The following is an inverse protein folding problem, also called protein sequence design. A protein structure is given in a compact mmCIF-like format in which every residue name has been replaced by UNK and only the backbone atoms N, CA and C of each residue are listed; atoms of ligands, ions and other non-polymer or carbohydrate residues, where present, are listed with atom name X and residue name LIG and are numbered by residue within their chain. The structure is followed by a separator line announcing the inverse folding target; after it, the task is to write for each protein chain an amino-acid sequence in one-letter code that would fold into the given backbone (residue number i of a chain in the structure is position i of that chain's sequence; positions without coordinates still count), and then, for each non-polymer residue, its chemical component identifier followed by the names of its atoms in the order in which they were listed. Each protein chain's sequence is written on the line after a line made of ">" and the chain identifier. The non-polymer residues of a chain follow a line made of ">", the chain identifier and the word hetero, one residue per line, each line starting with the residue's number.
data_IF_069089042894
#
_entry.id   IF_069089042894
#
_cell.length_a   1.000
_cell.length_b   1.000
_cell.length_c   1.000
_cell.angle_alpha   90.00
_cell.angle_beta   90.00
_cell.angle_gamma   90.00
#
_symmetry.space_group_name_H-M   'P 1'
#
loop_
_entity.id
_entity.type
_entity.pdbx_description
1 polymer ?
#
# COMPACT_ATOMS: atom_id res chain seq x y z
N UNK A 1 -18.73 39.68 27.07
CA UNK A 1 -17.81 38.39 27.79
C UNK A 1 -17.99 37.51 26.90
N UNK A 2 -16.29 37.15 26.70
CA UNK A 2 -15.78 35.48 25.74
C UNK A 2 -16.30 34.58 26.12
N UNK A 3 -16.85 33.71 24.66
CA UNK A 3 -16.46 31.98 24.90
C UNK A 3 -15.72 32.02 23.27
N UNK A 4 -14.62 31.95 23.32
CA UNK A 4 -13.98 31.85 21.89
C UNK A 4 -14.19 29.86 22.07
N UNK A 5 -14.82 29.85 20.53
CA UNK A 5 -14.94 28.53 19.92
C UNK A 5 -13.32 28.13 19.72
N UNK A 6 -12.71 27.15 20.41
CA UNK A 6 -11.39 26.32 20.04
C UNK A 6 -11.83 25.53 18.72
N UNK A 7 -11.00 26.55 17.69
CA UNK A 7 -10.98 25.43 16.53
C UNK A 7 -10.15 24.38 16.40
N UNK A 8 -10.80 23.50 16.19
CA UNK A 8 -9.17 21.93 16.26
C UNK A 8 -8.24 22.26 15.65
N UNK A 9 -7.32 22.85 15.96
CA UNK A 9 -5.97 22.84 15.13
C UNK A 9 -5.55 21.65 14.93
N UNK A 10 -5.45 21.71 13.06
CA UNK A 10 -5.55 20.70 12.29
C UNK A 10 -3.69 20.33 13.06
N UNK A 11 -3.37 19.14 13.39
CA UNK A 11 -2.00 18.72 13.40
C UNK A 11 -0.80 18.99 12.63
N UNK A 12 -0.20 19.98 12.82
CA UNK A 12 0.78 20.57 11.92
C UNK A 12 1.65 19.78 11.83
N UNK A 13 1.99 18.56 11.04
CA UNK A 13 3.46 17.78 10.96
C UNK A 13 4.15 18.80 10.48
N UNK A 14 5.08 19.52 11.45
CA UNK A 14 6.36 20.05 11.30
C UNK A 14 7.54 19.79 10.10
N UNK A 15 7.59 18.34 10.09
CA UNK A 15 8.79 17.72 8.89
C UNK A 15 8.38 18.12 7.41
N UNK A 16 6.43 17.96 7.44
CA UNK A 16 6.08 18.50 5.45
C UNK A 16 6.50 19.90 5.70
N UNK A 17 5.80 19.96 4.15
CA UNK A 17 5.42 21.30 3.41
C UNK A 17 4.08 21.71 3.66
N UNK A 18 3.55 22.63 4.17
CA UNK A 18 2.33 22.88 4.62
C UNK A 18 1.63 23.53 3.44
N UNK A 19 0.70 22.85 3.00
CA UNK A 19 -0.53 23.47 1.99
C UNK A 19 -1.02 24.51 2.65
N UNK A 20 -1.80 25.34 1.51
CA UNK A 20 -3.23 26.18 2.43
C UNK A 20 -3.95 25.41 2.71
N UNK A 21 -4.35 25.99 3.77
CA UNK A 21 -5.85 25.15 4.65
C UNK A 21 -7.18 25.44 3.71
N UNK A 22 -7.56 26.16 2.74
CA UNK A 22 -8.36 26.39 2.14
C UNK A 22 -8.14 25.26 0.73
N UNK A 23 -6.94 24.79 0.05
CA UNK A 23 -7.04 23.92 -0.62
C UNK A 23 -7.55 22.48 -0.72
N UNK A 24 -8.97 22.78 -1.74
CA UNK A 24 -9.88 21.56 -1.65
C UNK A 24 -8.83 20.68 -3.09
N UNK A 25 -8.62 19.18 -2.97
CA UNK A 25 -8.79 18.08 -4.21
C UNK A 25 -9.83 18.55 -5.27
N UNK A 26 -9.21 18.88 -6.26
CA UNK A 26 -10.20 18.68 -7.55
C UNK A 26 -10.98 17.28 -7.46
N UNK A 27 -12.47 16.98 -7.15
CA UNK A 27 -13.55 15.74 -7.11
C UNK A 27 -13.03 15.55 -8.48
N UNK A 28 -13.00 13.86 -8.39
CA UNK A 28 -13.02 12.88 -9.06
C UNK A 28 -14.05 13.29 -9.69
N UNK A 29 -14.52 13.61 -11.25
CA UNK A 29 -15.92 13.84 -11.94
C UNK A 29 -16.74 12.45 -12.45
N UNK A 30 -17.41 12.01 -11.38
CA UNK A 30 -18.19 11.10 -10.79
C UNK A 30 -19.64 11.42 -12.19
N UNK A 31 -19.20 10.56 -12.92
CA UNK A 31 -20.30 10.09 -14.49
C UNK A 31 -21.60 9.48 -13.66
N UNK A 32 -23.06 10.64 -13.86
CA UNK A 32 -24.24 10.33 -12.53
C UNK A 32 -24.32 9.02 -13.00
N UNK A 33 -24.11 8.28 -13.90
CA UNK A 33 -24.67 6.86 -14.30
C UNK A 33 -23.48 6.10 -13.52
N UNK A 34 -22.51 6.35 -12.99
CA UNK A 34 -21.62 5.00 -12.08
C UNK A 34 -22.56 3.90 -11.64
N UNK A 35 -23.04 4.09 -10.61
CA UNK A 35 -23.76 3.27 -9.80
C UNK A 35 -25.20 2.28 -10.49
N UNK A 36 -25.70 2.73 -11.30
CA UNK A 36 -26.70 2.58 -12.31
C UNK A 36 -26.08 1.34 -13.48
N UNK A 37 -24.48 1.71 -13.53
CA UNK A 37 -23.95 0.97 -14.83
C UNK A 37 -23.88 0.05 -14.13
N UNK A 38 -22.91 -0.28 -12.97
CA UNK A 38 -23.12 -1.70 -11.86
C UNK A 38 -23.99 -2.41 -11.08
N UNK A 39 -24.78 -1.94 -11.11
CA UNK A 39 -26.32 -2.67 -11.17
C UNK A 39 -26.71 -3.37 -12.18
N UNK A 40 -26.83 -2.29 -13.28
CA UNK A 40 -27.28 -3.26 -14.91
C UNK A 40 -26.21 -4.52 -14.49
N UNK A 41 -24.84 -3.99 -15.16
CA UNK A 41 -23.75 -5.05 -15.06
C UNK A 41 -23.74 -6.29 -14.26
N UNK A 42 -24.24 -5.85 -12.97
CA UNK A 42 -24.28 -7.13 -11.88
C UNK A 42 -25.41 -7.48 -12.32
N UNK A 43 -26.62 -7.06 -12.95
CA UNK A 43 -27.81 -7.77 -13.27
C UNK A 43 -27.84 -8.69 -14.59
N UNK A 44 -26.77 -8.01 -15.82
CA UNK A 44 -26.27 -8.60 -16.39
C UNK A 44 -25.55 -10.01 -16.57
N UNK A 45 -24.97 -10.14 -15.09
CA UNK A 45 -23.79 -10.97 -14.73
C UNK A 45 -22.72 -10.60 -15.53
N UNK A 46 -22.59 -9.77 -16.01
CA UNK A 46 -21.06 -9.28 -16.52
C UNK A 46 -19.93 -8.45 -15.59
N UNK A 47 -18.98 -8.62 -15.79
CA UNK A 47 -18.07 -8.10 -14.86
C UNK A 47 -18.08 -6.45 -15.59
N UNK A 48 -17.63 -5.49 -14.17
CA UNK A 48 -17.50 -3.87 -14.77
C UNK A 48 -16.39 -4.09 -16.15
N UNK A 49 -15.48 -4.59 -15.94
CA UNK A 49 -14.35 -4.87 -16.84
C UNK A 49 -15.04 -5.46 -18.08
N UNK A 50 -16.21 -5.74 -18.35
CA UNK A 50 -16.01 -6.67 -19.72
C UNK A 50 -15.52 -7.89 -19.86
N UNK A 51 -14.36 -8.53 -18.85
CA UNK A 51 -14.35 -9.78 -19.25
C UNK A 51 -15.19 -11.18 -18.78
N UNK A 52 -15.08 -12.16 -19.12
CA UNK A 52 -15.38 -13.50 -18.53
C UNK A 52 -15.03 -13.83 -17.28
N UNK A 53 -15.88 -14.42 -16.17
CA UNK A 53 -15.51 -15.18 -14.92
C UNK A 53 -14.04 -15.74 -14.74
N UNK A 54 -13.95 -16.21 -15.77
CA UNK A 54 -12.67 -17.23 -15.57
C UNK A 54 -11.01 -16.72 -15.99
N UNK A 55 -11.89 -15.30 -16.81
CA UNK A 55 -10.73 -14.70 -16.90
C UNK A 55 -9.58 -13.53 -16.52
N UNK A 56 -8.68 -14.14 -16.14
CA UNK A 56 -7.42 -13.19 -15.17
C UNK A 56 -7.20 -11.80 -15.53
N UNK A 57 -6.79 -10.90 -15.45
CA UNK A 57 -6.30 -9.69 -15.75
C UNK A 57 -4.78 -9.82 -16.24
N UNK A 58 -4.50 -9.26 -17.18
CA UNK A 58 -3.07 -9.02 -17.55
C UNK A 58 -2.19 -8.91 -16.87
N UNK A 59 -1.17 -9.84 -16.70
CA UNK A 59 0.15 -9.26 -15.28
C UNK A 59 1.41 -9.48 -15.77
N UNK A 60 1.99 -8.53 -15.41
CA UNK A 60 3.63 -8.27 -15.73
C UNK A 60 4.30 -8.28 -14.68
N UNK A 61 4.97 -9.22 -14.77
CA UNK A 61 6.35 -9.20 -13.42
C UNK A 61 7.86 -8.80 -14.14
N UNK A 62 8.50 -7.99 -13.00
CA UNK A 62 10.48 -7.62 -13.46
C UNK A 62 10.66 -7.63 -12.44
N UNK A 63 11.39 -8.62 -12.29
CA UNK A 63 12.31 -8.77 -10.80
C UNK A 63 13.80 -7.56 -11.70
N UNK A 64 14.08 -7.12 -10.38
CA UNK A 64 15.63 -6.16 -10.22
C UNK A 64 14.97 -5.07 -10.94
N UNK A 65 13.83 -4.72 -10.63
CA UNK A 65 13.43 -2.95 -10.95
C UNK A 65 14.08 -2.08 -10.24
N UNK A 66 14.47 -2.08 -8.86
CA UNK A 66 15.31 -1.27 -8.16
C UNK A 66 16.89 -1.70 -8.00
N UNK A 67 17.60 -0.53 -8.48
CA UNK A 67 19.12 -0.84 -8.39
C UNK A 67 19.98 -0.91 -7.19
N UNK A 68 19.06 0.11 -5.97
CA UNK A 68 19.54 0.54 -4.97
C UNK A 68 19.18 -0.64 -3.86
N UNK A 69 18.21 -1.66 -3.83
CA UNK A 69 18.06 -2.56 -3.03
C UNK A 69 18.63 -3.94 -3.45
N UNK A 70 19.16 -5.04 -2.57
CA UNK A 70 19.26 -6.16 -2.99
C UNK A 70 18.46 -6.92 -3.35
N UNK A 71 17.20 -7.05 -3.11
CA UNK A 71 16.40 -7.62 -4.42
C UNK A 71 14.93 -6.66 -4.59
N UNK A 72 14.79 -6.71 -5.53
CA UNK A 72 13.58 -6.01 -5.72
C UNK A 72 12.46 -6.51 -7.21
N UNK A 73 11.26 -6.10 -6.96
CA UNK A 73 9.82 -6.74 -7.88
C UNK A 73 9.38 -5.47 -8.11
N UNK A 74 8.71 -5.31 -9.17
CA UNK A 74 7.57 -4.90 -10.10
C UNK A 74 6.66 -5.38 -10.18
N UNK A 75 5.38 -5.48 -9.89
CA UNK A 75 4.46 -6.36 -10.25
C UNK A 75 3.28 -5.42 -10.73
N UNK A 76 2.80 -5.77 -12.17
CA UNK A 76 1.43 -4.87 -12.45
C UNK A 76 0.38 -6.11 -12.77
N UNK A 77 -0.76 -5.73 -12.10
CA UNK A 77 -1.79 -6.74 -13.07
C UNK A 77 -3.48 -5.81 -12.96
N UNK A 78 -3.13 -5.99 -14.09
CA UNK A 78 -4.66 -4.82 -14.89
C UNK A 78 -3.85 -3.49 -14.89
N UNK A 79 -4.64 -2.79 -13.97
CA UNK A 79 -4.20 -1.17 -13.75
C UNK A 79 -3.68 -0.68 -12.05
N UNK A 80 -3.88 -2.08 -11.01
CA UNK A 80 -2.73 -2.17 -10.06
C UNK A 80 -1.60 -2.40 -9.90
N UNK A 81 -0.62 -1.51 -9.51
CA UNK A 81 0.78 -1.57 -9.84
C UNK A 81 1.40 -1.80 -8.50
N UNK A 82 2.79 -2.26 -8.54
CA UNK A 82 3.54 -2.20 -6.72
C UNK A 82 4.41 -2.53 -6.93
N UNK A 83 5.64 -2.03 -6.33
CA UNK A 83 6.91 -2.00 -6.26
C UNK A 83 7.35 -2.28 -4.93
N UNK A 84 8.16 -3.82 -5.05
CA UNK A 84 8.62 -4.31 -3.60
C UNK A 84 10.50 -4.12 -3.79
N UNK A 85 10.83 -3.83 -2.82
CA UNK A 85 11.93 -4.07 -2.16
C UNK A 85 12.80 -4.21 -1.12
N UNK A 86 13.43 -5.19 -1.21
CA UNK A 86 14.57 -6.03 0.03
C UNK A 86 15.43 -5.62 0.25
N UNK A 87 15.87 -5.08 1.54
CA UNK A 87 17.41 -4.50 2.06
C UNK A 87 17.55 -5.59 2.53
N UNK A 88 19.27 -6.26 2.40
CA UNK A 88 19.42 -7.79 2.45
C UNK A 88 19.54 -7.60 4.00
N UNK A 89 20.09 -8.67 4.99
CA UNK A 89 19.95 -9.13 5.98
C UNK A 89 20.82 -7.94 7.06
N UNK A 90 20.41 -7.05 7.74
CA UNK A 90 21.41 -5.87 8.24
C UNK A 90 21.59 -6.12 9.99
N UNK A 91 22.63 -6.41 10.23
CA UNK A 91 22.73 -6.60 11.75
C UNK A 91 22.45 -5.49 12.27
N UNK A 92 21.34 -6.64 13.75
CA UNK A 92 20.38 -5.81 14.62
C UNK A 92 21.34 -5.71 15.65
N UNK A 93 22.15 -4.90 16.28
CA UNK A 93 22.45 -4.42 17.57
C UNK A 93 21.49 -4.02 18.96
N UNK A 94 20.13 -4.15 18.32
CA UNK A 94 19.18 -3.80 19.20
C UNK A 94 19.04 -5.58 20.01
N UNK A 95 18.97 -6.36 19.05
CA UNK A 95 18.52 -7.62 19.18
C UNK A 95 19.49 -8.76 19.34
N UNK A 96 20.63 -8.67 19.71
CA UNK A 96 21.67 -9.47 19.17
C UNK A 96 21.32 -10.71 20.37
N UNK A 97 20.57 -10.67 21.41
CA UNK A 97 20.42 -12.04 22.03
C UNK A 97 19.52 -12.75 21.50
N UNK A 98 18.94 -12.36 19.94
CA UNK A 98 17.60 -13.35 19.27
C UNK A 98 18.99 -14.57 18.49
N UNK A 99 18.43 -15.90 18.51
CA UNK A 99 19.26 -16.80 17.92
C UNK A 99 17.91 -16.78 16.56
N UNK A 100 17.07 -16.13 16.20
CA UNK A 100 16.36 -16.18 15.04
C UNK A 100 16.44 -14.28 14.63
N UNK A 101 16.49 -14.44 12.88
CA UNK A 101 16.24 -13.19 12.28
C UNK A 101 14.98 -12.58 12.42
N UNK A 102 14.92 -11.48 12.20
CA UNK A 102 13.95 -10.90 11.92
C UNK A 102 13.48 -10.24 11.03
N UNK A 103 12.01 -9.87 10.67
CA UNK A 103 11.40 -9.12 9.51
C UNK A 103 11.22 -7.84 9.83
N UNK A 104 11.53 -6.76 9.34
CA UNK A 104 10.68 -5.73 9.65
C UNK A 104 10.18 -5.12 7.60
N UNK A 105 8.81 -5.15 7.87
CA UNK A 105 7.90 -4.68 6.92
C UNK A 105 7.09 -3.24 7.19
N UNK A 106 7.68 -3.27 5.86
CA UNK A 106 6.91 -1.45 5.51
C UNK A 106 6.17 -1.40 4.51
N UNK A 107 4.87 -0.91 4.76
CA UNK A 107 3.59 -0.74 3.27
C UNK A 107 3.12 0.18 3.08
N UNK A 108 3.39 1.01 1.81
CA UNK A 108 3.33 2.34 2.03
C UNK A 108 2.53 2.64 1.28
N UNK A 109 0.86 3.04 1.11
CA UNK A 109 0.28 3.56 -0.55
C UNK A 109 1.42 5.16 -0.71
N UNK A 110 1.67 5.01 -2.20
CA UNK A 110 1.59 6.17 -2.94
C UNK A 110 0.47 7.09 -2.61
N UNK A 111 0.98 8.40 -2.40
CA UNK A 111 -0.07 9.71 -2.19
C UNK A 111 -1.33 9.74 -3.46
N UNK A 112 -1.10 9.30 -4.12
CA UNK A 112 -1.62 9.09 -5.94
C UNK A 112 -2.66 7.78 -6.09
N UNK A 113 -2.19 6.66 -5.37
CA UNK A 113 -2.29 5.26 -5.63
C UNK A 113 -4.07 5.08 -5.83
N UNK A 114 -4.72 5.95 -4.98
CA UNK A 114 -6.18 5.52 -4.52
C UNK A 114 -6.71 6.67 -5.08
N UNK A 115 -7.63 6.37 -6.30
CA UNK A 115 -8.26 7.27 -7.58
C UNK A 115 -9.83 7.92 -6.21
N UNK A 116 -10.10 7.72 -5.54
CA UNK A 116 -10.91 8.03 -4.28
C UNK A 116 -10.76 9.49 -3.17
N UNK A 117 -11.49 9.45 -2.57
CA UNK A 117 -11.40 10.53 -1.34
C UNK A 117 -11.06 9.96 -0.09
N UNK A 118 -11.18 8.57 -0.44
CA UNK A 118 -10.73 7.90 1.24
C UNK A 118 -9.33 7.20 0.39
N UNK A 119 -8.21 7.92 0.65
CA UNK A 119 -6.97 7.60 1.29
C UNK A 119 -7.26 6.26 2.13
N UNK A 120 -6.75 5.20 1.43
CA UNK A 120 -6.56 4.10 2.31
C UNK A 120 -6.03 4.36 3.45
N UNK A 121 -7.40 3.72 4.41
CA UNK A 121 -7.04 4.13 6.04
C UNK A 121 -6.22 3.14 6.93
N UNK A 122 -5.68 3.85 7.93
CA UNK A 122 -4.26 3.38 8.36
C UNK A 122 -4.69 2.40 8.79
N UNK A 123 -5.96 2.12 9.24
CA UNK A 123 -6.54 0.36 9.80
C UNK A 123 -6.35 -0.58 8.77
N UNK A 124 -6.72 -0.18 7.47
CA UNK A 124 -6.39 -1.32 6.18
C UNK A 124 -4.88 -1.50 6.00
N UNK A 125 -4.22 -0.65 5.99
CA UNK A 125 -2.75 -0.58 5.75
C UNK A 125 -2.18 -1.39 7.03
N UNK A 126 -2.40 -1.10 8.28
CA UNK A 126 -2.00 -2.12 9.10
C UNK A 126 -2.47 -3.44 9.05
N UNK A 127 -3.51 -4.14 8.78
CA UNK A 127 -4.15 -5.15 8.73
C UNK A 127 -2.61 -5.82 7.57
N UNK A 128 -2.99 -5.28 6.22
CA UNK A 128 -2.47 -5.99 5.53
C UNK A 128 -0.93 -6.10 5.45
N UNK A 129 -0.30 -5.43 6.31
CA UNK A 129 0.93 -5.25 7.18
C UNK A 129 1.12 -6.42 7.97
N UNK A 130 0.22 -6.84 8.67
CA UNK A 130 0.27 -7.59 9.72
C UNK A 130 -0.27 -9.66 9.23
N UNK A 131 -1.21 -9.20 7.97
CA UNK A 131 -1.00 -10.81 7.31
C UNK A 131 0.14 -10.69 6.17
N UNK A 132 0.98 -9.64 5.52
CA UNK A 132 2.04 -9.99 4.95
C UNK A 132 3.15 -10.43 5.92
N UNK A 133 3.07 -10.12 6.99
CA UNK A 133 4.40 -10.04 7.87
C UNK A 133 4.32 -11.82 8.50
N UNK A 134 3.23 -12.07 8.49
CA UNK A 134 2.98 -13.94 8.63
C UNK A 134 3.02 -14.21 8.00
N UNK A 135 2.42 -14.42 6.86
CA UNK A 135 2.65 -14.83 5.50
C UNK A 135 4.72 -14.81 5.13
N UNK A 136 5.23 -14.04 4.78
CA UNK A 136 6.48 -13.37 4.99
C UNK A 136 8.17 -14.89 6.46
N UNK A 137 6.71 -15.01 7.78
CA UNK A 137 7.42 -15.07 8.55
C UNK A 137 7.36 -16.97 8.01
N UNK A 138 6.17 -17.23 7.74
CA UNK A 138 5.95 -18.70 7.40
C UNK A 138 7.05 -19.01 6.28
N UNK A 139 7.36 -18.15 4.99
CA UNK A 139 8.18 -19.04 4.21
C UNK A 139 9.57 -18.52 4.46
N UNK A 140 10.01 -17.14 4.86
CA UNK A 140 11.33 -17.58 4.97
C UNK A 140 11.96 -18.22 6.55
N UNK A 141 12.68 -19.08 5.89
CA UNK A 141 13.31 -19.39 7.32
C UNK A 141 14.76 -18.53 7.65
N UNK A 142 14.32 -18.19 8.88
CA UNK A 142 14.89 -17.12 9.90
C UNK A 142 15.94 -17.41 10.41
N UNK A 143 15.98 -19.15 10.76
CA UNK A 143 16.90 -19.56 12.10
C UNK A 143 17.94 -19.27 11.09
N UNK A 144 18.34 -19.56 9.55
CA UNK A 144 19.18 -19.15 9.05
C UNK A 144 20.02 -17.77 9.16
N UNK A 145 19.37 -16.67 9.85
CA UNK A 145 19.89 -15.72 9.92
C UNK A 145 19.85 -14.66 11.34
N UNK A 146 20.77 -15.54 12.17
CA UNK A 146 20.64 -15.17 13.84
C UNK A 146 20.88 -13.78 13.54
N UNK A 147 20.43 -12.67 14.55
CA UNK A 147 21.27 -11.37 14.85
C UNK A 147 21.02 -10.41 13.56
N UNK A 148 20.55 -11.38 12.69
CA UNK A 148 19.97 -9.98 11.63
C UNK A 148 18.93 -9.85 11.10
N UNK A 149 18.13 -8.99 10.55
CA UNK A 149 17.08 -8.13 10.22
C UNK A 149 16.53 -7.91 8.87
N UNK A 150 16.15 -8.42 8.34
CA UNK A 150 15.41 -8.19 6.55
C UNK A 150 14.59 -7.03 6.61
N UNK A 151 14.69 -6.13 5.84
CA UNK A 151 13.70 -4.78 5.94
C UNK A 151 13.14 -5.08 4.24
N UNK A 152 12.05 -5.24 4.06
CA UNK A 152 11.04 -5.03 2.98
C UNK A 152 10.11 -4.05 3.25
N UNK A 153 10.34 -3.40 1.74
CA UNK A 153 9.46 -2.04 1.54
C UNK A 153 8.78 -2.36 0.83
N UNK A 154 7.16 -2.27 0.66
CA UNK A 154 6.43 -2.06 -0.08
C UNK A 154 5.37 -1.12 -0.49
N UNK A 155 5.85 -0.75 -1.95
CA UNK A 155 5.08 0.84 -2.66
C UNK A 155 3.98 0.05 -3.64
N UNK A 156 2.35 0.48 -3.13
CA UNK A 156 1.78 0.50 -3.98
C UNK A 156 1.76 2.10 -4.68
N UNK A 157 0.97 2.12 -5.85
CA UNK A 157 1.68 2.77 -7.02
C UNK A 157 0.14 3.21 -7.80
N UNK A 158 -0.68 2.23 -7.54
CA UNK A 158 -1.74 2.33 -8.36
C UNK A 158 -2.60 1.14 -7.92
N UNK A 159 -4.03 1.68 -7.41
CA UNK A 159 -4.88 0.56 -6.83
C UNK A 159 -6.64 0.60 -7.66
N UNK A 160 -6.68 -0.29 -7.71
CA UNK A 160 -7.91 -0.43 -9.01
C UNK A 160 -8.76 -1.59 -8.66
N UNK A 161 -8.93 -1.93 -7.03
CA UNK A 161 -9.82 -2.73 -6.86
C UNK A 161 -9.50 -3.62 -5.80
#
# INVERSE_FOLDING_TARGET
>A
MCLSGRSLSALTNASLLQGSSSSLPVLPYESPNSRERLTEAANKRERHDGRRFEEMRAMCMQTHSLAAAAGSAFVSVGKTKLNCAVYGPRPNMKHASQDRGSINLEFRFAPFATTGKDACSERDTAHLTTLLHQALNAVVRLDLYAKSTIAVSVLVLEDDG
#
